data_IF_411816497845
#
_entry.id   IF_411816497845
#
_cell.length_a   1.000
_cell.length_b   1.000
_cell.length_c   1.000
_cell.angle_alpha   90.00
_cell.angle_beta   90.00
_cell.angle_gamma   90.00
#
_symmetry.space_group_name_H-M   'P 1'
#
loop_
_entity.id
_entity.type
_entity.pdbx_description
1 polymer ?
#
# COMPACT_ATOMS: atom_id res chain seq x y z
N UNK A 1 -39.15 -48.69 4.03
CA UNK A 1 -37.67 -48.11 4.50
C UNK A 1 -36.80 -47.54 3.00
N UNK A 2 -36.86 -48.30 1.73
CA UNK A 2 -36.45 -48.13 1.11
C UNK A 2 -36.70 -46.55 0.34
N UNK A 3 -38.39 -46.33 0.45
CA UNK A 3 -38.52 -45.19 -0.01
C UNK A 3 -38.30 -43.66 0.36
N UNK A 4 -38.10 -44.26 1.87
CA UNK A 4 -37.96 -43.04 2.79
C UNK A 4 -36.55 -42.31 3.31
N UNK A 5 -35.41 -43.26 2.34
CA UNK A 5 -33.81 -43.28 2.02
C UNK A 5 -33.88 -42.27 0.88
N UNK A 6 -34.58 -42.73 -0.51
CA UNK A 6 -34.33 -41.83 -1.55
C UNK A 6 -34.69 -40.79 -1.91
N UNK A 7 -35.73 -40.57 -0.71
CA UNK A 7 -36.46 -39.06 -0.52
C UNK A 7 -35.35 -37.92 0.34
N UNK A 8 -34.89 -38.45 0.98
CA UNK A 8 -34.15 -37.98 2.16
C UNK A 8 -32.54 -37.74 1.20
N UNK A 9 -32.24 -38.29 0.43
CA UNK A 9 -30.89 -38.64 -0.76
C UNK A 9 -31.30 -37.37 -1.74
N UNK A 10 -32.50 -37.28 -2.32
CA UNK A 10 -33.08 -36.24 -3.22
C UNK A 10 -32.92 -35.06 -2.80
N UNK A 11 -33.58 -35.09 -1.06
CA UNK A 11 -33.45 -32.99 -0.45
C UNK A 11 -32.05 -32.88 0.00
N UNK A 12 -31.47 -33.54 0.07
CA UNK A 12 -29.47 -33.49 0.47
C UNK A 12 -29.26 -32.88 -0.89
N UNK A 13 -29.26 -33.63 -1.71
CA UNK A 13 -28.61 -33.33 -3.36
C UNK A 13 -29.20 -31.89 -3.64
N UNK A 14 -30.38 -31.81 -3.08
CA UNK A 14 -30.90 -30.45 -4.01
C UNK A 14 -30.66 -29.32 -3.22
N UNK A 15 -30.37 -29.49 -1.81
CA UNK A 15 -30.20 -28.51 -0.82
C UNK A 15 -28.64 -28.05 -0.88
N UNK A 16 -27.56 -29.33 -1.46
CA UNK A 16 -26.16 -29.18 -1.76
C UNK A 16 -26.09 -28.06 -2.93
N UNK A 17 -27.33 -28.08 -4.19
CA UNK A 17 -26.74 -27.37 -5.09
C UNK A 17 -27.41 -26.15 -5.35
N UNK A 18 -28.31 -26.30 -4.36
CA UNK A 18 -28.54 -24.83 -4.41
C UNK A 18 -27.84 -23.89 -3.31
N UNK A 19 -27.36 -24.33 -2.15
CA UNK A 19 -26.57 -23.94 -1.86
C UNK A 19 -24.95 -23.59 -2.46
N UNK A 20 -24.39 -24.53 -3.89
CA UNK A 20 -23.99 -24.11 -4.28
C UNK A 20 -23.68 -22.91 -5.75
N UNK A 21 -25.12 -23.32 -6.14
CA UNK A 21 -25.20 -22.28 -6.54
C UNK A 21 -26.05 -20.62 -6.28
N UNK A 22 -25.85 -20.75 -5.01
CA UNK A 22 -25.44 -19.50 -3.93
C UNK A 22 -24.58 -19.15 -4.39
N UNK A 23 -23.46 -19.83 -3.78
CA UNK A 23 -22.00 -19.23 -4.15
C UNK A 23 -21.59 -19.41 -5.60
N UNK A 24 -21.85 -19.40 -5.90
CA UNK A 24 -21.79 -19.75 -7.68
C UNK A 24 -21.96 -18.50 -8.64
N UNK A 25 -22.74 -17.08 -7.64
CA UNK A 25 -23.06 -16.33 -8.40
C UNK A 25 -22.02 -14.88 -8.00
N UNK A 26 -21.32 -15.31 -6.80
CA UNK A 26 -20.15 -13.76 -6.15
C UNK A 26 -19.67 -13.89 -7.88
N UNK A 27 -19.85 -12.66 -8.57
CA UNK A 27 -18.84 -12.57 -9.58
C UNK A 27 -17.84 -12.08 -9.00
N UNK A 28 -16.60 -12.81 -9.50
CA UNK A 28 -15.30 -12.12 -9.16
C UNK A 28 -15.08 -10.94 -9.98
N UNK A 29 -15.20 -10.08 -9.37
CA UNK A 29 -14.26 -9.04 -9.23
C UNK A 29 -12.92 -9.14 -8.85
N UNK A 30 -12.42 -9.32 -9.99
CA UNK A 30 -10.83 -9.80 -9.83
C UNK A 30 -10.22 -8.05 -10.35
N UNK A 31 -9.53 -7.21 -9.79
CA UNK A 31 -9.14 -6.16 -9.93
C UNK A 31 -9.62 -4.95 -8.70
N UNK A 32 -8.89 -4.49 -8.21
CA UNK A 32 -8.99 -3.27 -7.32
C UNK A 32 -9.85 -2.10 -7.86
N UNK A 33 -11.18 -2.43 -7.84
CA UNK A 33 -12.36 -1.81 -7.80
C UNK A 33 -12.46 -0.50 -6.37
N UNK A 34 -13.10 0.66 -7.20
CA UNK A 34 -12.83 1.43 -6.04
C UNK A 34 -14.03 1.55 -5.45
N UNK A 35 -14.89 0.63 -5.75
CA UNK A 35 -16.52 0.81 -5.59
C UNK A 35 -16.73 -1.09 -4.80
N UNK A 36 -17.80 -1.05 -4.16
CA UNK A 36 -18.64 -2.67 -3.82
C UNK A 36 -17.48 -3.75 -3.17
N UNK A 37 -17.62 -4.58 -2.81
CA UNK A 37 -16.60 -5.79 -2.41
C UNK A 37 -15.60 -5.64 -3.23
N UNK A 38 -14.45 -5.56 -2.23
CA UNK A 38 -13.07 -5.99 -3.00
C UNK A 38 -12.44 -7.30 -1.85
N UNK A 39 -11.38 -7.72 -2.22
CA UNK A 39 -10.90 -8.91 -1.13
C UNK A 39 -9.38 -8.25 -0.79
N UNK A 40 -9.02 -8.60 0.15
CA UNK A 40 -7.34 -8.49 0.69
C UNK A 40 -6.47 -9.33 -0.04
N UNK A 41 -5.42 -9.65 0.28
CA UNK A 41 -4.63 -10.71 0.05
C UNK A 41 -4.95 -12.27 0.94
N UNK A 42 -5.42 -12.10 2.10
CA UNK A 42 -5.92 -13.09 2.48
C UNK A 42 -7.42 -13.62 2.16
N UNK A 43 -8.14 -13.02 1.37
CA UNK A 43 -9.16 -13.32 0.68
C UNK A 43 -10.27 -13.23 1.41
N UNK A 44 -10.09 -11.98 2.44
CA UNK A 44 -11.23 -11.28 3.68
C UNK A 44 -11.96 -10.41 2.54
N UNK A 45 -13.20 -10.40 2.43
CA UNK A 45 -14.12 -9.42 1.77
C UNK A 45 -13.71 -7.92 2.14
N UNK A 46 -13.88 -7.28 2.08
CA UNK A 46 -13.93 -5.75 2.19
C UNK A 46 -14.94 -4.94 1.35
N UNK A 47 -16.39 -4.12 1.80
CA UNK A 47 -16.65 -3.23 1.71
C UNK A 47 -16.23 -1.50 1.09
N UNK A 48 -15.59 -1.19 -0.17
CA UNK A 48 -14.71 -0.23 -0.39
C UNK A 48 -15.99 1.00 0.11
N UNK A 49 -17.20 1.15 0.10
CA UNK A 49 -18.21 1.96 0.29
C UNK A 49 -18.83 1.93 1.14
N UNK A 50 -18.25 1.34 2.45
CA UNK A 50 -18.76 1.08 3.44
C UNK A 50 -17.30 1.48 4.85
N UNK A 51 -16.16 0.78 4.57
CA UNK A 51 -15.29 0.58 5.25
C UNK A 51 -14.35 1.98 5.64
N UNK A 52 -14.55 2.16 7.01
CA UNK A 52 -13.90 3.39 7.79
C UNK A 52 -12.30 3.49 8.02
N UNK A 53 -11.94 2.24 8.47
CA UNK A 53 -10.85 2.05 9.61
C UNK A 53 -10.65 0.44 9.38
N UNK A 54 -8.55 0.42 9.23
CA UNK A 54 -8.47 -0.76 9.39
C UNK A 54 -8.70 -2.08 10.42
N UNK A 55 -9.20 -1.44 11.37
CA UNK A 55 -9.29 -2.33 12.46
C UNK A 55 -10.70 -2.75 12.27
N UNK A 56 -12.18 -2.66 10.92
CA UNK A 56 -12.85 -3.23 10.85
C UNK A 56 -12.54 -4.45 9.66
N UNK A 57 -11.76 -4.73 9.57
CA UNK A 57 -11.11 -5.95 8.95
C UNK A 57 -10.67 -6.71 9.44
N UNK A 58 -10.52 -8.11 9.25
CA UNK A 58 -9.65 -9.12 10.18
C UNK A 58 -8.20 -9.32 9.48
N UNK A 59 -7.01 -9.17 10.40
CA UNK A 59 -5.88 -9.11 10.14
C UNK A 59 -5.71 -10.30 9.87
N UNK A 60 -4.42 -10.81 8.05
CA UNK A 60 -4.19 -11.61 7.68
C UNK A 60 -2.75 -11.88 7.95
N UNK A 61 -2.15 -11.55 9.23
CA UNK A 61 -0.72 -11.78 9.68
C UNK A 61 -0.91 -11.81 11.68
N UNK A 62 -0.20 -11.64 12.13
CA UNK A 62 -0.22 -12.30 13.46
C UNK A 62 -1.16 -11.27 14.35
N UNK A 63 -1.75 -10.13 13.93
CA UNK A 63 -2.23 -9.44 14.47
C UNK A 63 -1.90 -8.14 15.35
N UNK A 64 -2.03 -7.13 14.94
CA UNK A 64 -1.59 -5.89 15.79
C UNK A 64 -2.08 -5.64 17.34
N UNK A 65 -1.26 -5.78 18.28
CA UNK A 65 -2.38 -5.28 19.75
C UNK A 65 -2.69 -3.85 19.57
N UNK A 66 -3.84 -3.45 20.22
CA UNK A 66 -4.85 -2.43 20.06
C UNK A 66 -4.01 -1.76 21.45
N UNK A 67 -4.22 -0.37 21.44
CA UNK A 67 -3.60 0.80 22.06
C UNK A 67 -4.96 1.59 22.44
N UNK A 68 -4.46 2.55 23.54
CA UNK A 68 -5.18 3.43 23.78
C UNK A 68 -4.48 4.86 24.06
N UNK A 69 -4.52 5.86 23.38
CA UNK A 69 -3.92 7.61 23.99
C UNK A 69 -4.34 7.83 25.33
N UNK A 70 -3.69 8.47 26.22
CA UNK A 70 -4.11 9.43 26.68
C UNK A 70 -5.00 10.41 26.75
N UNK A 71 -6.56 10.36 27.49
CA UNK A 71 -7.13 11.85 27.38
C UNK A 71 -6.25 12.58 27.50
N UNK A 72 -6.91 13.99 26.23
CA UNK A 72 -6.49 15.18 26.08
C UNK A 72 -5.56 15.08 24.78
N UNK A 73 -5.28 13.47 23.97
CA UNK A 73 -4.37 13.32 22.95
C UNK A 73 -5.43 12.65 21.73
N UNK A 74 -6.78 12.95 21.97
CA UNK A 74 -7.90 12.24 21.54
C UNK A 74 -7.58 12.99 19.61
N UNK A 75 -7.09 13.93 19.19
CA UNK A 75 -7.23 14.37 18.31
C UNK A 75 -5.80 15.20 17.75
N UNK A 76 -4.79 15.01 18.61
CA UNK A 76 -3.33 15.52 18.06
C UNK A 76 -2.73 14.13 17.93
N UNK A 77 -3.19 13.01 17.43
CA UNK A 77 -2.81 12.11 16.63
C UNK A 77 -2.26 11.84 15.53
N UNK A 78 -0.85 11.29 15.20
CA UNK A 78 -0.97 10.47 13.97
C UNK A 78 -1.77 9.56 13.65
N UNK A 79 -2.46 9.90 12.22
CA UNK A 79 -3.56 8.70 12.19
C UNK A 79 -2.87 8.19 10.38
N UNK A 80 -2.89 6.74 10.55
CA UNK A 80 -2.47 5.76 9.08
C UNK A 80 -4.24 6.04 8.41
N UNK A 81 -3.92 7.28 7.24
CA UNK A 81 -4.67 7.62 6.25
C UNK A 81 -4.49 6.79 5.18
N UNK A 82 -5.24 5.78 4.88
CA UNK A 82 -5.27 4.67 3.23
C UNK A 82 -6.36 5.22 2.44
N UNK A 83 -5.74 5.24 0.97
CA UNK A 83 -6.72 5.85 -0.21
C UNK A 83 -7.45 5.12 -1.10
N UNK A 84 -8.62 5.04 -0.66
CA UNK A 84 -9.60 4.16 -1.97
C UNK A 84 -9.16 5.46 -3.59
N UNK A 85 -8.57 4.43 -4.59
CA UNK A 85 -8.52 5.00 -5.25
C UNK A 85 -8.94 4.42 -6.31
N UNK A 86 -9.14 4.87 -7.52
CA UNK A 86 -9.89 3.71 -8.98
C UNK A 86 -8.18 3.73 -10.00
N UNK A 87 -8.09 2.18 -10.29
CA UNK A 87 -7.07 1.71 -11.14
C UNK A 87 -7.54 2.03 -12.87
N UNK A 88 -6.86 2.63 -13.80
CA UNK A 88 -7.15 2.54 -15.24
C UNK A 88 -7.94 1.08 -15.82
N UNK A 89 -8.76 1.00 -16.74
CA UNK A 89 -9.04 -0.62 -17.06
C UNK A 89 -7.40 -0.67 -17.94
N UNK A 90 -7.44 -2.00 -18.11
CA UNK A 90 -6.41 -3.09 -18.75
C UNK A 90 -5.82 -2.35 -20.33
N UNK A 91 -7.31 -1.67 -20.90
CA UNK A 91 -7.03 -1.12 -22.37
C UNK A 91 -5.79 0.03 -22.58
N UNK A 92 -5.53 0.42 -20.91
CA UNK A 92 -4.84 1.87 -20.60
C UNK A 92 -3.19 1.44 -21.21
N UNK A 93 -3.16 0.07 -21.78
CA UNK A 93 -1.44 -0.70 -22.03
C UNK A 93 -1.30 -0.96 -20.73
N UNK A 94 -1.15 -0.54 -19.61
CA UNK A 94 -0.62 -0.76 -18.20
C UNK A 94 -1.23 -2.24 -17.85
N UNK A 95 -0.18 -3.01 -18.25
CA UNK A 95 -0.42 -4.57 -17.98
C UNK A 95 -0.02 -4.51 -16.08
N UNK A 96 -1.61 -4.97 -15.65
CA UNK A 96 -1.51 -5.49 -14.10
C UNK A 96 -1.43 -6.83 -14.30
N UNK A 97 -0.08 -7.20 -13.39
CA UNK A 97 -0.31 -8.74 -13.11
C UNK A 97 -1.46 -8.97 -12.21
N UNK A 98 -2.07 -10.31 -12.38
CA UNK A 98 -3.22 -10.96 -11.74
C UNK A 98 -3.22 -10.36 -10.09
N UNK A 99 -1.95 -10.32 -9.34
CA UNK A 99 -1.82 -9.64 -8.01
C UNK A 99 -2.17 -8.45 -7.82
N UNK A 100 -1.52 -7.70 -8.97
CA UNK A 100 -1.95 -6.13 -8.56
C UNK A 100 -3.52 -5.94 -7.84
N UNK A 101 -3.58 -5.73 -6.50
CA UNK A 101 -5.19 -5.52 -6.16
C UNK A 101 -5.46 -3.44 -5.88
N UNK A 102 -4.21 -2.83 -6.13
CA UNK A 102 -4.59 -1.64 -6.04
C UNK A 102 -4.61 -0.79 -3.99
N UNK A 103 -5.51 -0.29 -3.91
CA UNK A 103 -5.72 0.33 -2.84
C UNK A 103 -5.76 -0.72 -1.77
N UNK A 104 -6.17 -2.05 -1.96
CA UNK A 104 -6.42 -3.09 -1.03
C UNK A 104 -5.24 -4.34 -0.57
N UNK A 105 -3.98 -4.04 -1.42
CA UNK A 105 -2.93 -4.28 -1.38
C UNK A 105 -2.25 -4.35 0.25
N UNK A 106 -1.99 -5.22 1.18
CA UNK A 106 -0.99 -5.10 2.17
C UNK A 106 -2.36 -4.91 3.23
N UNK A 107 -3.61 -4.59 2.78
CA UNK A 107 -4.19 -4.03 4.02
C UNK A 107 -5.24 -5.40 4.80
N UNK A 108 -5.24 -5.01 5.83
CA UNK A 108 -5.04 -3.73 6.91
C UNK A 108 -4.10 -3.95 8.07
N UNK A 109 -3.04 -5.07 7.30
CA UNK A 109 -1.88 -5.33 8.14
C UNK A 109 -0.32 -4.47 8.35
N UNK A 110 -0.32 -3.82 7.00
CA UNK A 110 0.58 -2.67 6.91
C UNK A 110 0.34 -1.68 7.10
N UNK A 111 -0.85 -1.19 7.52
CA UNK A 111 -1.57 0.00 8.04
C UNK A 111 -0.98 0.04 9.79
N UNK A 112 -1.97 -1.00 10.20
CA UNK A 112 -1.82 -1.41 11.58
C UNK A 112 -0.47 -1.47 12.20
N UNK A 113 0.26 -2.35 11.89
CA UNK A 113 1.80 -2.84 11.93
C UNK A 113 2.68 -1.22 12.13
N UNK A 114 2.62 -0.34 11.00
CA UNK A 114 3.34 0.42 10.87
C UNK A 114 3.00 1.88 11.91
N UNK A 115 1.41 1.52 12.41
CA UNK A 115 1.40 2.76 13.05
C UNK A 115 1.69 2.17 14.18
N UNK A 116 1.24 0.66 14.93
CA UNK A 116 2.05 0.58 16.15
C UNK A 116 3.20 0.42 16.62
N UNK A 117 4.55 0.50 15.33
CA UNK A 117 6.20 0.45 15.22
C UNK A 117 6.46 1.99 15.45
N UNK A 118 5.63 3.06 14.88
CA UNK A 118 5.57 4.54 15.29
C UNK A 118 5.03 4.45 16.52
N UNK A 119 4.20 4.18 17.36
CA UNK A 119 3.68 4.23 18.72
C UNK A 119 4.34 3.59 19.41
N UNK A 120 5.30 2.69 19.42
CA UNK A 120 6.63 2.00 20.45
C UNK A 120 8.18 2.90 20.16
N UNK A 121 8.13 3.48 19.10
CA UNK A 121 9.91 3.21 19.09
C UNK A 121 9.99 5.40 18.89
N UNK A 122 8.75 5.80 18.84
CA UNK A 122 8.54 7.25 18.96
C UNK A 122 7.99 8.06 20.32
N UNK A 123 7.85 9.48 20.18
CA UNK A 123 6.90 10.21 20.92
C UNK A 123 5.65 10.45 20.64
N UNK A 124 5.24 10.27 18.92
CA UNK A 124 4.05 10.22 18.58
C UNK A 124 2.75 9.70 19.14
N UNK A 125 1.97 9.88 19.30
CA UNK A 125 0.84 9.40 19.66
C UNK A 125 0.29 9.16 18.43
N UNK A 126 -0.22 7.72 17.83
CA UNK A 126 -0.87 7.33 16.76
C UNK A 126 -2.45 6.70 17.27
N UNK A 127 -3.40 7.05 16.27
CA UNK A 127 -4.77 6.80 16.40
C UNK A 127 -4.25 4.90 16.17
N UNK A 128 -4.68 4.01 16.95
CA UNK A 128 -4.47 2.95 16.91
C UNK A 128 -6.03 1.63 15.30
N UNK A 129 -6.41 2.71 15.28
CA UNK A 129 -7.54 2.09 14.65
C UNK A 129 -7.30 2.28 12.78
N UNK A 130 -6.58 3.56 12.41
CA UNK A 130 -6.21 3.56 11.01
C UNK A 130 -7.74 4.58 10.86
N UNK A 131 -7.61 5.40 9.05
CA UNK A 131 -8.38 5.94 8.01
C UNK A 131 -8.64 5.11 6.74
N UNK A 132 -9.55 4.64 6.43
CA UNK A 132 -9.89 4.42 5.20
C UNK A 132 -10.58 5.86 4.42
N UNK A 133 -10.24 6.51 3.45
CA UNK A 133 -11.00 7.85 2.42
C UNK A 133 -10.65 7.42 1.28
N UNK A 134 -11.70 8.79 0.72
CA UNK A 134 -11.51 8.52 -0.74
C UNK A 134 -10.92 10.05 -0.97
N UNK A 135 -10.27 10.04 -1.86
CA UNK A 135 -9.70 11.44 -2.31
C UNK A 135 -10.97 12.90 -2.21
N UNK A 136 -12.18 12.97 -2.03
CA UNK A 136 -13.34 13.24 -2.21
C UNK A 136 -13.99 13.66 -0.95
N UNK A 137 -13.38 12.64 0.46
CA UNK A 137 -14.17 12.86 1.74
C UNK A 137 -13.79 14.10 2.29
N UNK A 138 -14.62 14.89 3.07
CA UNK A 138 -14.40 15.86 3.46
C UNK A 138 -13.53 15.94 4.67
N UNK A 139 -13.68 15.01 5.42
CA UNK A 139 -12.73 14.29 7.11
C UNK A 139 -11.23 14.30 5.90
N UNK A 140 -10.72 14.22 4.86
CA UNK A 140 -9.30 14.36 4.08
C UNK A 140 -8.36 15.46 4.69
N UNK A 141 -8.98 16.70 4.96
CA UNK A 141 -8.59 18.03 5.57
C UNK A 141 -8.28 17.78 6.88
N UNK A 142 -8.74 16.50 7.58
CA UNK A 142 -8.31 16.67 8.97
C UNK A 142 -6.99 16.05 9.58
N UNK A 143 -6.54 15.29 8.28
CA UNK A 143 -5.46 14.33 8.35
C UNK A 143 -4.45 15.22 7.24
N UNK A 144 -2.97 15.03 7.67
CA UNK A 144 -1.79 15.77 7.46
C UNK A 144 -1.15 14.72 6.74
N UNK A 145 -1.55 13.37 6.49
CA UNK A 145 -0.82 12.65 5.64
C UNK A 145 -1.68 11.88 5.07
N UNK A 146 -1.44 11.32 3.91
CA UNK A 146 -2.15 10.09 3.04
C UNK A 146 -1.54 9.41 2.28
N UNK A 147 -1.85 8.28 2.11
CA UNK A 147 -1.30 6.68 1.57
C UNK A 147 -1.61 5.91 0.63
N UNK A 148 -0.74 5.67 -0.51
CA UNK A 148 -1.36 5.58 -1.64
C UNK A 148 -0.33 4.33 -2.39
N UNK A 149 -0.94 2.79 -2.25
CA UNK A 149 -0.15 1.33 -2.16
C UNK A 149 -0.57 1.71 -4.04
N UNK A 150 0.08 1.23 -4.46
CA UNK A 150 0.11 0.30 -6.08
C UNK A 150 -0.35 1.56 -7.04
N UNK A 151 0.08 3.18 -6.80
CA UNK A 151 -0.15 3.86 -7.58
C UNK A 151 0.00 3.76 -9.32
N UNK A 152 0.69 2.54 -9.62
CA UNK A 152 1.11 2.50 -11.06
C UNK A 152 -0.19 2.56 -11.98
N UNK A 153 -1.42 2.32 -11.58
CA UNK A 153 -2.42 1.85 -12.30
C UNK A 153 -3.56 3.46 -11.94
N UNK A 154 -2.68 3.71 -11.12
CA UNK A 154 -3.66 5.34 -10.93
C UNK A 154 -4.48 5.41 -11.94
N UNK A 155 -5.77 6.16 -12.07
CA UNK A 155 -6.55 6.82 -12.87
C UNK A 155 -7.54 8.01 -12.15
N UNK A 156 -7.01 8.72 -11.86
CA UNK A 156 -8.06 10.59 -11.23
C UNK A 156 -9.26 10.60 -11.95
N UNK A 157 -10.25 10.62 -11.35
CA UNK A 157 -11.55 11.34 -11.80
C UNK A 157 -11.64 12.75 -11.70
N UNK A 158 -12.81 13.15 -12.40
CA UNK A 158 -12.43 14.98 -12.92
C UNK A 158 -12.22 15.51 -11.27
N UNK A 159 -13.23 15.13 -10.52
CA UNK A 159 -13.60 15.92 -9.11
C UNK A 159 -12.26 15.23 -8.23
N UNK A 160 -12.10 14.59 -8.37
CA UNK A 160 -10.49 13.84 -7.59
C UNK A 160 -9.29 15.37 -7.81
N UNK A 161 -8.85 15.18 -8.89
CA UNK A 161 -8.02 16.38 -9.23
C UNK A 161 -7.97 17.67 -8.30
N UNK A 162 -9.22 18.30 -8.42
CA UNK A 162 -9.12 19.44 -7.94
C UNK A 162 -9.44 19.26 -6.09
N UNK A 163 -9.56 18.34 -5.56
CA UNK A 163 -9.84 17.63 -4.35
C UNK A 163 -8.14 17.83 -3.62
N UNK A 164 -7.68 16.74 -4.42
CA UNK A 164 -6.10 15.97 -4.08
C UNK A 164 -5.12 17.16 -4.06
N UNK A 165 -5.76 18.27 -4.95
CA UNK A 165 -5.17 19.46 -5.41
C UNK A 165 -5.38 20.53 -4.11
N UNK A 166 -6.39 20.96 -3.68
CA UNK A 166 -6.68 21.19 -2.55
C UNK A 166 -5.61 20.92 -1.61
N UNK A 167 -5.91 19.68 -1.02
CA UNK A 167 -5.04 19.27 -0.13
C UNK A 167 -3.78 19.05 0.10
N UNK A 168 -3.54 19.08 -1.25
CA UNK A 168 -1.86 19.30 -0.73
C UNK A 168 -1.37 21.21 -0.94
N UNK A 169 -2.08 21.90 -1.44
CA UNK A 169 -1.35 22.97 -1.52
C UNK A 169 -2.19 23.81 -0.25
N UNK A 170 -2.87 23.15 0.77
CA UNK A 170 -2.90 23.25 1.89
C UNK A 170 -2.30 22.80 3.56
N UNK A 171 -1.43 21.80 2.78
CA UNK A 171 0.02 21.39 3.71
C UNK A 171 -0.24 19.90 3.88
N UNK A 172 -0.88 19.27 3.05
CA UNK A 172 -1.33 17.78 3.31
C UNK A 172 -0.33 17.19 2.73
N UNK A 173 -0.04 15.62 2.89
CA UNK A 173 1.14 15.16 2.14
C UNK A 173 0.78 13.62 1.77
N UNK A 174 0.84 13.47 -0.01
CA UNK A 174 0.75 12.31 -0.35
C UNK A 174 1.92 11.50 -0.17
N UNK A 175 2.26 10.13 0.33
CA UNK A 175 2.98 9.02 0.18
C UNK A 175 2.58 8.43 -0.81
N UNK A 176 3.34 7.88 -1.57
CA UNK A 176 2.81 6.83 -3.11
C UNK A 176 4.49 5.74 -2.95
N UNK A 177 3.73 4.05 -2.80
CA UNK A 177 4.61 3.09 -2.60
C UNK A 177 4.06 2.04 -3.27
N UNK A 178 5.10 1.04 -3.37
CA UNK A 178 4.72 -0.39 -4.04
C UNK A 178 4.48 -0.20 -5.49
N UNK A 179 5.16 0.52 -6.26
CA UNK A 179 5.18 0.49 -7.61
C UNK A 179 6.19 0.23 -8.39
N UNK A 180 6.48 -0.09 -10.09
CA UNK A 180 7.20 -0.61 -9.63
C UNK A 180 7.59 -0.10 -11.48
N UNK A 181 9.42 -0.31 -12.05
CA UNK A 181 9.43 -0.05 -13.60
C UNK A 181 8.96 1.54 -14.05
N UNK A 182 9.47 1.89 -15.41
CA UNK A 182 9.14 3.15 -16.23
C UNK A 182 7.84 3.52 -16.32
N UNK A 183 7.03 2.53 -16.78
CA UNK A 183 5.49 2.79 -17.21
C UNK A 183 4.59 3.08 -16.14
N UNK A 184 4.67 2.41 -14.83
CA UNK A 184 3.79 2.79 -14.18
C UNK A 184 4.58 4.12 -13.22
N UNK A 185 5.73 4.55 -13.20
CA UNK A 185 6.64 5.63 -12.85
C UNK A 185 5.79 6.81 -13.61
N UNK A 186 5.76 6.89 -15.28
CA UNK A 186 4.93 7.28 -15.95
C UNK A 186 3.87 7.16 -15.81
N UNK A 187 2.79 6.64 -15.91
CA UNK A 187 1.30 6.48 -15.48
C UNK A 187 0.82 7.85 -13.91
N UNK A 188 2.07 7.18 -13.18
CA UNK A 188 1.67 8.24 -11.40
C UNK A 188 2.57 9.46 -11.67
N UNK A 189 3.38 9.64 -12.58
CA UNK A 189 3.49 10.94 -12.53
C UNK A 189 2.34 11.70 -13.33
N UNK A 190 2.30 11.70 -14.79
CA UNK A 190 1.30 11.91 -15.04
C UNK A 190 -0.21 12.88 -14.48
N UNK A 191 -0.62 11.19 -13.80
CA UNK A 191 -1.49 11.18 -12.75
C UNK A 191 -1.29 13.07 -11.98
N UNK A 192 -0.37 12.85 -11.30
CA UNK A 192 -0.01 14.13 -10.24
C UNK A 192 0.05 15.14 -11.10
N UNK A 193 0.89 15.07 -12.73
CA UNK A 193 1.28 16.61 -13.26
C UNK A 193 -0.28 17.11 -13.45
N UNK A 194 -1.64 16.58 -13.12
CA UNK A 194 -3.35 16.71 -13.71
C UNK A 194 -3.04 17.94 -12.31
N UNK A 195 -2.93 17.17 -11.08
CA UNK A 195 -2.87 17.75 -9.64
C UNK A 195 -1.93 19.06 -9.62
N UNK A 196 -0.97 18.91 -9.77
CA UNK A 196 0.74 19.99 -10.05
C UNK A 196 0.86 20.03 -10.87
N UNK A 197 0.47 21.05 -12.12
CA UNK A 197 0.80 20.92 -13.60
C UNK A 197 2.43 21.76 -13.25
N UNK A 198 2.74 22.84 -12.48
CA UNK A 198 4.04 23.37 -12.49
C UNK A 198 5.06 22.58 -11.24
N UNK A 199 4.81 22.00 -11.17
CA UNK A 199 5.57 21.03 -9.99
C UNK A 199 6.58 20.12 -10.47
N UNK A 200 7.80 19.67 -10.35
CA UNK A 200 8.46 18.81 -10.58
C UNK A 200 8.77 17.68 -9.83
N UNK A 201 8.96 16.58 -9.84
CA UNK A 201 9.69 15.94 -8.93
C UNK A 201 11.08 15.86 -8.83
N UNK A 202 11.68 15.67 -7.70
CA UNK A 202 13.07 15.86 -7.50
C UNK A 202 13.54 14.17 -6.76
N UNK A 203 14.38 13.78 -6.82
CA UNK A 203 15.35 12.94 -6.22
C UNK A 203 15.66 13.55 -4.97
N UNK A 204 15.60 12.78 -3.44
CA UNK A 204 15.76 12.87 -2.79
C UNK A 204 17.47 12.25 -2.06
N UNK A 205 18.23 12.90 -2.34
CA UNK A 205 19.91 12.23 -1.95
C UNK A 205 19.60 11.72 -0.71
N UNK A 206 20.53 11.05 -0.38
CA UNK A 206 20.67 10.02 0.99
C UNK A 206 21.71 11.19 1.93
N UNK A 207 21.68 11.93 2.11
CA UNK A 207 21.55 13.22 2.82
C UNK A 207 20.72 14.13 3.13
N UNK A 208 19.98 13.62 2.60
CA UNK A 208 18.30 14.13 3.35
C UNK A 208 17.69 14.11 4.65
N UNK A 209 17.54 15.12 5.01
CA UNK A 209 17.09 14.69 6.77
C UNK A 209 16.13 13.52 7.06
N UNK A 210 15.00 13.49 5.93
CA UNK A 210 14.04 12.28 5.78
C UNK A 210 15.03 11.08 6.30
N UNK A 211 16.32 10.59 5.87
CA UNK A 211 17.01 9.38 5.80
C UNK A 211 17.42 9.36 7.29
N UNK A 212 17.64 10.14 8.20
CA UNK A 212 18.84 10.72 9.27
C UNK A 212 17.81 11.31 11.08
N UNK A 213 16.66 11.23 10.47
CA UNK A 213 15.74 11.94 11.81
C UNK A 213 15.72 10.90 12.90
N UNK A 214 15.02 9.69 12.92
CA UNK A 214 14.58 8.37 13.88
C UNK A 214 16.09 7.78 13.69
N UNK A 215 15.76 7.19 12.54
CA UNK A 215 16.97 5.89 12.05
C UNK A 215 18.15 6.88 11.27
N UNK A 216 19.20 6.51 11.48
CA UNK A 216 20.17 7.04 10.39
C UNK A 216 20.57 5.89 9.32
N UNK A 217 19.53 6.00 8.45
CA UNK A 217 19.94 5.24 7.41
C UNK A 217 21.39 5.50 6.37
N UNK A 218 22.18 4.57 6.34
CA UNK A 218 23.26 4.76 5.51
C UNK A 218 23.47 3.71 4.42
N UNK A 219 24.34 3.86 3.79
CA UNK A 219 24.78 3.35 2.10
C UNK A 219 23.47 3.66 1.18
N UNK A 220 24.05 3.09 0.18
CA UNK A 220 23.33 3.62 -1.06
C UNK A 220 21.61 3.61 -0.94
N UNK A 221 21.13 3.98 -2.02
CA UNK A 221 19.29 3.87 -1.60
C UNK A 221 18.90 2.68 -2.10
N UNK A 222 19.16 1.48 -2.61
CA UNK A 222 18.85 0.20 -3.14
C UNK A 222 19.29 -0.66 -1.92
N UNK A 223 19.93 -0.10 -0.64
CA UNK A 223 20.31 -1.08 0.40
C UNK A 223 18.86 -0.74 1.24
N UNK A 224 18.02 0.06 0.78
CA UNK A 224 16.20 0.04 1.72
C UNK A 224 15.58 -0.36 0.54
N UNK A 225 16.06 -0.84 -0.72
CA UNK A 225 14.53 -1.72 -1.28
C UNK A 225 14.36 -2.71 -0.67
N UNK A 226 12.92 -3.37 -0.92
CA UNK A 226 12.11 -3.63 0.07
C UNK A 226 11.07 -4.53 -1.43
N UNK A 227 11.21 -5.84 -1.40
CA UNK A 227 10.44 -6.44 -2.56
C UNK A 227 9.31 -7.35 -1.55
N UNK A 228 8.13 -7.74 -2.62
CA UNK A 228 7.23 -8.33 -2.09
C UNK A 228 7.90 -9.51 -1.17
N UNK A 229 7.00 -10.45 -0.22
CA UNK A 229 8.10 -11.66 0.81
C UNK A 229 8.25 -12.33 -0.08
N UNK A 230 7.83 -13.14 -1.15
CA UNK A 230 7.83 -13.59 -1.99
C UNK A 230 9.57 -14.03 -3.17
N UNK A 231 9.80 -12.69 -3.98
CA UNK A 231 10.79 -12.19 -3.84
C UNK A 231 12.01 -11.75 -3.00
N UNK A 232 11.30 -11.26 -1.90
CA UNK A 232 12.20 -11.20 -0.72
C UNK A 232 13.08 -12.75 -0.61
N UNK A 233 11.97 -13.73 0.22
CA UNK A 233 12.69 -15.44 0.22
C UNK A 233 13.39 -15.62 -0.48
N UNK A 234 13.27 -15.85 -2.16
CA UNK A 234 14.11 -15.83 -3.42
C UNK A 234 15.19 -15.30 -2.67
N UNK A 235 15.11 -13.84 -3.07
CA UNK A 235 16.92 -13.13 -2.47
C UNK A 235 17.70 -13.50 -1.24
N UNK A 236 17.15 -14.11 -0.27
CA UNK A 236 17.70 -14.99 0.63
C UNK A 236 17.87 -15.87 0.49
N UNK A 237 17.62 -17.18 -0.53
CA UNK A 237 18.80 -18.36 -0.67
C UNK A 237 20.05 -18.17 -1.75
N UNK A 238 20.56 -18.64 -0.94
CA UNK A 238 21.67 -19.13 -1.73
C UNK A 238 22.31 -19.34 -2.66
N UNK A 239 21.39 -20.58 -3.00
CA UNK A 239 21.39 -21.59 -4.07
C UNK A 239 20.06 -21.62 -5.17
N UNK A 240 19.50 -19.94 -5.03
CA UNK A 240 18.21 -19.78 -5.93
C UNK A 240 19.03 -18.96 -7.03
N UNK A 241 18.33 -18.91 -8.19
CA UNK A 241 18.61 -18.20 -9.06
C UNK A 241 18.29 -16.35 -9.01
N UNK A 242 17.84 -16.12 -7.75
CA UNK A 242 17.37 -15.12 -7.43
C UNK A 242 17.90 -14.31 -6.85
N UNK A 243 18.92 -15.02 -5.56
CA UNK A 243 19.92 -14.60 -4.71
C UNK A 243 20.58 -12.87 -5.01
N UNK A 244 20.13 -12.02 -3.68
CA UNK A 244 20.20 -11.03 -3.62
C UNK A 244 19.73 -10.03 -4.91
N UNK A 245 18.16 -10.40 -5.37
CA UNK A 245 17.72 -9.57 -6.39
C UNK A 245 16.71 -8.95 -5.07
N UNK A 246 16.52 -7.92 -5.24
CA UNK A 246 15.74 -7.25 -4.51
C UNK A 246 14.72 -6.30 -5.24
N UNK A 247 14.91 -6.67 -6.48
CA UNK A 247 13.96 -5.87 -6.92
C UNK A 247 12.58 -6.51 -7.67
N UNK A 248 11.37 -6.12 -8.31
CA UNK A 248 10.01 -7.05 -8.60
C UNK A 248 10.02 -7.06 -10.23
N UNK A 249 10.91 -7.67 -11.19
CA UNK A 249 11.08 -6.83 -12.54
C UNK A 249 10.29 -7.76 -13.31
N UNK A 250 9.05 -8.17 -12.94
CA UNK A 250 7.96 -9.33 -13.57
C UNK A 250 6.79 -7.88 -13.68
N UNK A 251 6.64 -6.81 -12.93
CA UNK A 251 6.06 -5.63 -13.14
C UNK A 251 6.67 -4.64 -14.61
N UNK A 252 7.62 -5.31 -14.57
CA UNK A 252 8.11 -4.57 -16.17
C UNK A 252 7.49 -4.61 -17.10
N UNK A 253 7.35 -4.06 -17.90
CA UNK A 253 5.87 -4.33 -19.16
C UNK A 253 6.60 -5.50 -19.76
N UNK A 254 5.40 -6.14 -20.01
CA UNK A 254 5.56 -7.25 -21.60
C UNK A 254 6.06 -6.26 -22.96
N UNK A 255 5.54 -5.44 -22.84
CA UNK A 255 6.07 -4.39 -24.51
C UNK A 255 7.41 -3.52 -24.47
N UNK A 256 7.89 -3.28 -23.44
CA UNK A 256 9.33 -2.73 -22.85
C UNK A 256 10.24 -3.81 -22.16
N UNK A 257 9.92 -5.14 -22.32
CA UNK A 257 10.63 -6.39 -21.62
C UNK A 257 12.55 -6.12 -21.28
N UNK A 258 12.42 -5.17 -20.43
CA UNK A 258 14.31 -5.44 -19.83
C UNK A 258 14.18 -6.91 -19.47
N UNK A 259 14.31 -7.93 -19.86
CA UNK A 259 14.38 -9.47 -19.32
C UNK A 259 15.63 -9.07 -17.53
N UNK A 260 16.00 -8.49 -18.00
CA UNK A 260 17.17 -7.64 -16.87
C UNK A 260 16.31 -6.80 -15.76
N UNK A 261 15.54 -6.57 -15.90
CA UNK A 261 14.67 -5.99 -14.45
C UNK A 261 15.06 -4.02 -14.99
N UNK A 262 15.61 -3.96 -15.67
CA UNK A 262 16.91 -2.14 -15.21
C UNK A 262 15.85 -1.47 -14.86
N UNK A 263 14.75 -1.20 -15.43
CA UNK A 263 14.06 -0.56 -14.58
C UNK A 263 13.43 -0.16 -13.84
N UNK A 264 13.16 -1.75 -13.20
CA UNK A 264 12.90 -1.94 -11.64
C UNK A 264 13.94 -2.17 -10.27
N UNK A 265 15.15 -2.12 -11.40
CA UNK A 265 15.94 -2.04 -10.43
C UNK A 265 16.70 -1.38 -9.07
N UNK A 266 16.83 0.13 -9.61
CA UNK A 266 17.16 1.06 -8.72
C UNK A 266 15.36 1.88 -8.19
N UNK A 267 15.91 1.42 -6.74
CA UNK A 267 15.04 2.29 -5.55
C UNK A 267 15.14 3.70 -6.02
N UNK A 268 14.11 4.45 -5.82
CA UNK A 268 13.97 5.89 -5.74
C UNK A 268 13.06 6.24 -4.89
N UNK A 269 13.70 7.27 -4.06
CA UNK A 269 12.68 8.31 -3.49
C UNK A 269 12.48 9.34 -3.69
N UNK A 270 11.40 9.99 -4.26
CA UNK A 270 11.36 10.86 -5.25
C UNK A 270 10.43 12.21 -4.36
N UNK A 271 10.25 13.62 -4.53
CA UNK A 271 8.99 14.27 -3.63
C UNK A 271 9.02 15.48 -5.07
N UNK A 272 8.12 15.74 -4.53
CA UNK A 272 7.53 16.99 -5.55
C UNK A 272 7.29 18.02 -4.02
N UNK A 273 7.94 19.24 -4.25
CA UNK A 273 8.48 20.19 -3.12
C UNK A 273 7.56 21.65 -3.51
N UNK A 274 6.76 21.84 -2.04
CA UNK A 274 6.63 23.67 -2.30
C UNK A 274 7.22 24.64 -2.31
N UNK A 275 7.36 25.58 -2.50
CA UNK A 275 7.66 26.75 -2.29
C UNK A 275 8.99 27.32 -1.11
N UNK A 276 8.56 26.54 -0.16
CA UNK A 276 9.25 26.54 1.63
C UNK A 276 10.22 25.08 1.25
N UNK A 277 10.27 24.21 0.26
CA UNK A 277 11.10 23.26 0.60
C UNK A 277 10.34 22.11 0.96
N UNK A 278 9.33 22.16 1.73
CA UNK A 278 8.58 21.06 2.37
C UNK A 278 7.96 20.39 0.73
N UNK A 279 7.80 18.64 1.96
CA UNK A 279 7.62 17.96 0.63
C UNK A 279 5.35 17.83 0.77
N UNK A 280 5.45 17.62 -0.27
CA UNK A 280 3.84 17.69 -0.96
C UNK A 280 3.52 16.55 -1.36
N UNK A 281 4.72 16.08 -2.09
CA UNK A 281 4.14 14.19 -2.30
C UNK A 281 5.36 13.87 -2.25
N UNK A 282 5.16 12.38 -1.33
CA UNK A 282 6.75 11.66 -1.92
C UNK A 282 6.18 10.32 -2.46
N UNK A 283 7.69 9.50 -2.98
CA UNK A 283 6.98 8.54 -3.73
C UNK A 283 7.92 7.72 -3.18
N UNK A 284 8.28 6.57 -2.89
CA UNK A 284 8.95 5.16 -2.80
C UNK A 284 9.20 4.56 -4.20
N UNK A 285 9.53 4.66 -5.29
CA UNK A 285 9.44 4.03 -6.13
C UNK A 285 10.59 2.61 -6.61
N UNK A 286 9.97 1.55 -7.07
CA UNK A 286 10.85 0.26 -7.08
C UNK A 286 10.91 0.29 -5.64
N UNK A 287 10.30 0.11 -4.75
CA UNK A 287 10.03 -0.72 -3.50
C UNK A 287 8.66 -0.75 -2.98
N UNK A 288 8.67 -1.68 -2.29
CA UNK A 288 7.62 -2.18 -1.71
C UNK A 288 7.73 -2.26 -0.02
N UNK A 289 7.35 -1.24 0.64
CA UNK A 289 7.17 -1.31 1.92
C UNK A 289 6.13 -1.73 2.45
N UNK A 290 5.15 -1.66 1.83
CA UNK A 290 4.09 -2.13 2.19
C UNK A 290 3.72 -3.48 2.57
N UNK A 291 4.71 -4.83 2.44
CA UNK A 291 5.01 -6.19 2.38
C UNK A 291 5.79 -5.77 3.28
N UNK A 292 6.74 -5.21 3.49
CA UNK A 292 7.63 -5.25 4.12
C UNK A 292 6.82 -4.76 6.07
N UNK A 293 5.77 -4.01 5.85
CA UNK A 293 4.97 -3.77 7.10
C UNK A 293 3.66 -4.71 7.10
N UNK A 294 3.55 -5.26 6.66
CA UNK A 294 2.36 -6.37 6.48
C UNK A 294 2.78 -7.72 7.32
N UNK A 295 3.74 -8.13 6.58
CA UNK A 295 4.51 -9.37 6.58
C UNK A 295 4.99 -10.21 8.09
N UNK A 296 4.33 -9.33 9.01
CA UNK A 296 4.91 -9.52 10.16
C UNK A 296 4.59 -11.24 10.83
N UNK A 297 5.63 -11.97 11.09
CA UNK A 297 5.42 -13.47 11.50
C UNK A 297 5.31 -14.07 10.38
N UNK A 298 4.88 -13.88 9.20
CA UNK A 298 5.07 -15.09 8.16
C UNK A 298 6.12 -15.62 7.92
N UNK A 299 7.22 -15.20 7.66
CA UNK A 299 8.69 -15.16 7.44
C UNK A 299 9.58 -14.33 8.13
N UNK A 300 10.53 -15.60 9.13
CA UNK A 300 11.47 -15.03 10.04
C UNK A 300 12.85 -14.21 9.82
N UNK A 301 13.13 -14.67 7.75
CA UNK A 301 14.48 -14.19 7.15
C UNK A 301 14.07 -13.00 6.31
N UNK A 302 12.77 -12.56 5.98
CA UNK A 302 11.86 -11.68 5.36
C UNK A 302 11.57 -10.46 6.35
N UNK A 303 11.56 -10.97 7.13
CA UNK A 303 11.18 -10.15 8.30
C UNK A 303 12.25 -9.66 9.02
N UNK A 304 13.42 -10.16 9.69
CA UNK A 304 14.75 -9.64 9.42
C UNK A 304 15.31 -8.88 8.79
N UNK A 305 15.39 -9.32 7.44
CA UNK A 305 16.16 -8.42 6.92
C UNK A 305 15.50 -6.90 5.77
N UNK A 306 13.74 -7.45 5.63
CA UNK A 306 13.25 -6.43 5.05
C UNK A 306 12.62 -5.58 5.35
N UNK A 307 11.90 -5.91 6.90
CA UNK A 307 11.00 -5.22 7.57
C UNK A 307 11.96 -4.56 8.72
N UNK A 308 12.66 -5.25 9.65
CA UNK A 308 13.36 -4.78 10.59
C UNK A 308 14.62 -3.51 10.27
N UNK A 309 15.17 -4.28 9.17
CA UNK A 309 16.24 -3.38 9.02
C UNK A 309 16.21 -2.30 7.65
N UNK A 310 15.18 -2.29 7.04
CA UNK A 310 14.83 -1.49 6.13
C UNK A 310 13.15 -0.69 5.68
N UNK A 311 12.12 -1.49 5.40
CA UNK A 311 11.17 -1.08 5.94
C UNK A 311 10.67 -0.37 6.90
N UNK A 312 10.49 -0.61 8.21
CA UNK A 312 9.69 -0.07 9.60
C UNK A 312 11.14 0.93 9.81
N UNK A 313 12.24 0.99 9.90
CA UNK A 313 12.89 2.29 9.89
C UNK A 313 12.81 3.02 8.38
N UNK A 314 13.30 2.75 7.35
CA UNK A 314 12.35 4.01 6.62
C UNK A 314 10.71 4.37 6.15
N UNK A 315 9.87 3.86 6.93
CA UNK A 315 8.03 4.22 7.33
C UNK A 315 8.36 5.50 8.52
N UNK A 316 9.26 4.74 9.58
CA UNK A 316 9.29 5.07 10.70
C UNK A 316 9.55 7.17 10.77
N UNK A 317 11.27 6.79 9.43
CA UNK A 317 11.83 8.24 9.52
C UNK A 317 10.61 8.65 8.11
N UNK A 318 10.09 8.72 7.45
CA UNK A 318 9.15 9.03 6.75
C UNK A 318 8.10 10.12 7.57
N UNK A 319 7.06 9.13 8.52
CA UNK A 319 6.45 10.10 9.30
C UNK A 319 6.65 10.57 10.21
N UNK A 320 8.11 10.64 10.72
CA UNK A 320 8.49 11.30 11.99
C UNK A 320 8.85 12.58 11.27
N UNK A 321 9.91 12.53 9.56
CA UNK A 321 10.17 13.95 8.78
C UNK A 321 8.79 14.54 9.22
N UNK A 322 7.46 14.05 8.28
CA UNK A 322 6.87 14.81 7.59
C UNK A 322 5.61 15.22 8.55
N UNK A 323 5.40 14.73 9.49
CA UNK A 323 5.17 15.31 11.20
C UNK A 323 5.97 16.17 12.00
N UNK A 324 7.37 16.61 12.10
CA UNK A 324 8.21 17.63 12.49
C UNK A 324 8.66 18.60 11.77
N UNK A 325 8.25 18.55 10.23
CA UNK A 325 8.77 19.61 9.10
C UNK A 325 8.10 20.28 8.37
#
# INVERSE_FOLDING_TARGET
MKKAWLILLITTLTLSVALGQRYGRWRRSSGGGDTGIVYTEGHVPVDADSVRTARETVSGSTGTPNWTNPPGFQKDVFTFVRLIYRRAPDSSGISYTSSARGWITDYPDSDLNLSYRIQQVTSIKVDPDGRVLRLTDPALADYPWIYMVEPGGLSLKEDEIPALRKYLLNGGVLMADDFWGQKQWDNFERNIKLVLPHREFVELPMTHGLFHCVFDLKGPKNSLQTPNIRQGINSLNPSGGEYGVTWEYYHDDYDNYDRQGRAAHDMHVRAILDDKGQIMVLATHNCDNGDSWEREGEDDGFFHEFSEKRGFPLGINIVFYLMTH
#
